data_IF_935080337253
#
_entry.id   IF_935080337253
#
_cell.length_a   1.000
_cell.length_b   1.000
_cell.length_c   1.000
_cell.angle_alpha   90.00
_cell.angle_beta   90.00
_cell.angle_gamma   90.00
#
_symmetry.space_group_name_H-M   'P 1'
#
loop_
_entity.id
_entity.type
_entity.pdbx_description
1 polymer ?
#
# COMPACT_ATOMS: atom_id res chain seq x y z
N UNK A 1 -11.21 3.86 -27.76
CA UNK A 1 -11.01 2.64 -27.17
C UNK A 1 -12.35 2.36 -25.87
N UNK A 2 -12.84 1.12 -25.84
CA UNK A 2 -13.79 0.69 -24.80
C UNK A 2 -13.84 0.56 -23.67
N UNK A 3 -14.75 1.28 -23.12
CA UNK A 3 -14.70 1.24 -21.22
C UNK A 3 -15.77 0.95 -20.50
N UNK A 4 -15.51 -0.15 -19.31
CA UNK A 4 -16.77 -0.55 -19.04
C UNK A 4 -17.07 -0.24 -17.67
N UNK A 5 -17.50 -0.01 -16.84
CA UNK A 5 -18.30 -0.46 -15.31
C UNK A 5 -18.49 -1.40 -15.12
N UNK A 6 -17.53 -2.29 -14.12
CA UNK A 6 -18.07 -3.54 -13.58
C UNK A 6 -18.85 -3.55 -12.06
N UNK A 7 -19.47 -4.23 -11.52
CA UNK A 7 -19.70 -4.11 -10.24
C UNK A 7 -18.21 -4.63 -9.55
N UNK A 8 -17.50 -4.12 -8.56
CA UNK A 8 -16.35 -4.34 -7.72
C UNK A 8 -17.13 -5.94 -6.94
N UNK A 9 -16.64 -6.65 -7.21
CA UNK A 9 -16.98 -8.09 -6.65
C UNK A 9 -16.00 -9.44 -7.48
N UNK A 10 -17.09 -10.64 -7.08
CA UNK A 10 -16.42 -11.86 -8.25
C UNK A 10 -16.80 -11.60 -9.92
N UNK A 11 -15.92 -11.49 -10.51
CA UNK A 11 -15.41 -11.76 -11.77
C UNK A 11 -15.63 -13.10 -12.91
N UNK A 12 -16.22 -13.20 -14.00
CA UNK A 12 -16.13 -14.02 -15.14
C UNK A 12 -14.33 -14.59 -15.05
N UNK A 13 -14.03 -15.89 -15.86
CA UNK A 13 -13.13 -16.16 -15.41
C UNK A 13 -12.09 -16.43 -16.61
N UNK A 14 -12.38 -15.88 -17.48
CA UNK A 14 -12.17 -14.89 -18.85
C UNK A 14 -11.38 -13.61 -18.62
N UNK A 15 -12.30 -12.37 -18.09
CA UNK A 15 -12.00 -11.44 -17.19
C UNK A 15 -10.87 -11.84 -15.83
N UNK A 16 -10.91 -12.85 -14.91
CA UNK A 16 -9.90 -12.84 -14.46
C UNK A 16 -8.59 -13.54 -14.78
N UNK A 17 -8.58 -13.98 -15.81
CA UNK A 17 -7.22 -14.44 -16.94
C UNK A 17 -6.47 -12.95 -17.41
N UNK A 18 -7.52 -11.94 -17.84
CA UNK A 18 -6.96 -10.68 -18.51
C UNK A 18 -6.37 -9.93 -17.21
N UNK A 19 -7.06 -10.05 -16.09
CA UNK A 19 -6.57 -9.18 -15.12
C UNK A 19 -5.11 -9.20 -14.54
N UNK A 20 -5.19 -10.77 -14.41
CA UNK A 20 -3.65 -11.12 -14.15
C UNK A 20 -2.73 -11.46 -15.21
N UNK A 21 -2.95 -11.36 -16.52
CA UNK A 21 -2.19 -10.87 -17.51
C UNK A 21 -2.02 -9.54 -17.59
N UNK A 22 -2.65 -8.25 -17.24
CA UNK A 22 -2.27 -6.69 -17.16
C UNK A 22 -1.62 -6.91 -15.68
N UNK A 23 -1.78 -7.60 -14.98
CA UNK A 23 -0.85 -7.03 -13.80
C UNK A 23 0.28 -7.88 -13.97
N UNK A 24 0.71 -8.98 -14.63
CA UNK A 24 2.43 -9.36 -14.71
C UNK A 24 2.55 -8.33 -15.70
N UNK A 25 2.22 -7.28 -16.55
CA UNK A 25 2.59 -6.63 -17.40
C UNK A 25 2.11 -4.83 -16.97
N UNK A 26 1.90 -4.59 -16.03
CA UNK A 26 1.57 -3.38 -15.45
C UNK A 26 2.91 -2.76 -15.50
N UNK A 27 3.00 -1.28 -15.79
CA UNK A 27 3.90 -0.32 -15.52
C UNK A 27 4.75 0.25 -14.48
N UNK A 28 3.70 -0.24 -13.03
CA UNK A 28 3.91 -0.20 -11.64
C UNK A 28 3.37 -1.07 -11.02
N UNK A 29 4.25 -2.03 -10.56
CA UNK A 29 3.85 -3.00 -9.65
C UNK A 29 2.83 -3.01 -8.27
N UNK A 30 1.88 -3.22 -8.40
CA UNK A 30 0.90 -2.96 -6.87
C UNK A 30 -0.13 -4.17 -6.52
N UNK A 31 0.25 -4.37 -5.78
CA UNK A 31 -0.07 -5.79 -5.21
C UNK A 31 -2.04 -5.88 -4.96
N UNK A 32 -1.94 -4.25 -4.20
CA UNK A 32 -3.23 -3.98 -3.77
C UNK A 32 -4.23 -3.51 -4.59
N UNK A 33 -4.11 -4.13 -6.46
CA UNK A 33 -5.10 -3.63 -7.31
C UNK A 33 -5.22 -4.77 -8.20
N UNK A 34 -4.55 -5.70 -7.61
CA UNK A 34 -4.21 -7.27 -8.23
C UNK A 34 -5.35 -7.94 -7.76
N UNK A 35 -6.16 -8.59 -8.62
CA UNK A 35 -7.13 -9.81 -8.63
C UNK A 35 -7.47 -10.35 -6.92
N UNK A 36 -6.58 -10.64 -6.82
CA UNK A 36 -6.67 -11.74 -5.56
C UNK A 36 -6.82 -10.73 -4.29
N UNK A 37 -6.02 -9.90 -4.45
CA UNK A 37 -6.22 -8.99 -3.06
C UNK A 37 -7.82 -8.07 -3.34
N UNK A 38 -7.57 -7.35 -4.32
CA UNK A 38 -9.22 -6.90 -4.46
C UNK A 38 -10.37 -7.87 -3.96
N UNK A 39 -10.24 -8.80 -4.62
CA UNK A 39 -11.54 -9.91 -4.60
C UNK A 39 -11.70 -10.59 -3.08
N UNK A 40 -10.58 -10.75 -2.20
CA UNK A 40 -10.66 -11.03 -0.89
C UNK A 40 -11.13 -9.24 -0.07
N UNK A 41 -10.60 -8.34 -0.26
CA UNK A 41 -10.98 -7.21 -0.22
C UNK A 41 -12.54 -6.99 -0.39
N UNK A 42 -12.66 -7.01 -1.60
CA UNK A 42 -14.38 -6.92 -1.70
C UNK A 42 -14.95 -7.48 -0.89
N UNK A 43 -14.96 -9.05 -0.89
CA UNK A 43 -15.66 -10.02 0.08
C UNK A 43 -15.68 -9.85 1.57
N UNK A 44 -14.98 -9.07 2.16
CA UNK A 44 -15.13 -9.14 3.15
C UNK A 44 -15.33 -7.82 3.86
N UNK A 45 -14.40 -7.18 3.18
CA UNK A 45 -14.17 -5.52 3.48
C UNK A 45 -15.22 -4.36 3.03
N UNK A 46 -16.05 -4.79 2.17
CA UNK A 46 -17.67 -4.05 1.77
C UNK A 46 -17.41 -2.87 1.38
N UNK A 47 -16.67 -2.94 -0.32
CA UNK A 47 -16.99 -1.91 -1.09
C UNK A 47 -18.05 -0.56 -1.11
N UNK A 48 -18.69 -0.86 -0.24
CA UNK A 48 -20.58 -0.37 -0.51
C UNK A 48 -20.72 -1.01 -1.62
N UNK A 49 -22.39 -0.40 -1.47
CA UNK A 49 -23.13 -0.70 -2.65
C UNK A 49 -22.92 -0.02 -4.32
N UNK A 50 -21.91 0.81 -4.31
CA UNK A 50 -21.61 1.72 -5.32
C UNK A 50 -20.26 1.59 -5.53
N UNK A 51 -19.59 0.60 -4.76
CA UNK A 51 -18.01 0.29 -5.77
C UNK A 51 -18.13 -0.50 -7.19
N UNK A 52 -17.57 0.11 -8.06
CA UNK A 52 -17.16 -0.12 -9.85
C UNK A 52 -15.74 -0.44 -9.62
N UNK A 53 -15.26 -1.54 -10.48
CA UNK A 53 -14.55 -1.76 -11.27
C UNK A 53 -14.50 -0.84 -12.26
N UNK A 54 -13.69 -0.01 -13.24
CA UNK A 54 -13.74 0.63 -14.77
C UNK A 54 -11.88 -0.30 -15.01
N UNK A 55 -12.56 -0.64 -16.04
CA UNK A 55 -11.99 -1.49 -17.28
C UNK A 55 -11.56 -0.76 -18.76
N UNK A 56 -10.66 -0.48 -19.04
CA UNK A 56 -10.16 0.09 -20.24
C UNK A 56 -9.81 -1.05 -20.98
N UNK A 57 -10.14 -1.27 -22.58
CA UNK A 57 -9.46 -2.15 -23.46
C UNK A 57 -8.79 -1.36 -24.46
N UNK A 58 -7.76 -1.95 -25.31
CA UNK A 58 -7.38 -1.27 -26.60
C UNK A 58 -7.65 -2.46 -27.31
N UNK A 59 -7.75 -2.46 -28.40
CA UNK A 59 -7.73 -4.11 -29.79
C UNK A 59 -8.32 -5.11 -29.18
N UNK A 60 -9.33 -4.99 -28.17
CA UNK A 60 -8.97 -6.41 -27.20
C UNK A 60 -8.80 -6.57 -26.08
N UNK A 61 -7.54 -6.26 -25.94
CA UNK A 61 -6.73 -6.58 -24.65
C UNK A 61 -6.73 -5.54 -23.58
N UNK A 62 -6.94 -5.83 -22.42
CA UNK A 62 -7.36 -5.05 -21.34
C UNK A 62 -5.76 -4.23 -21.15
N UNK A 63 -5.86 -3.05 -20.91
CA UNK A 63 -4.97 -2.11 -20.83
C UNK A 63 -4.74 -1.04 -19.30
N UNK A 64 -5.88 -1.18 -18.95
CA UNK A 64 -6.08 -0.34 -17.56
C UNK A 64 -7.47 -0.88 -16.75
N UNK A 65 -7.11 -1.18 -15.47
CA UNK A 65 -7.75 -1.56 -14.82
C UNK A 65 -7.87 -0.69 -13.20
N UNK A 66 -9.22 -0.05 -12.73
CA UNK A 66 -9.41 1.12 -11.36
C UNK A 66 -10.28 0.74 -10.79
N UNK A 67 -10.18 0.18 -9.27
CA UNK A 67 -10.88 -0.30 -8.45
C UNK A 67 -11.63 1.44 -8.24
N UNK A 68 -12.94 1.54 -8.10
CA UNK A 68 -13.05 2.91 -7.63
C UNK A 68 -14.67 2.86 -6.75
N UNK A 69 -14.89 4.24 -5.65
CA UNK A 69 -16.24 3.97 -5.12
C UNK A 69 -16.72 5.45 -5.26
N UNK A 70 -18.03 5.60 -5.21
CA UNK A 70 -18.62 6.64 -4.85
C UNK A 70 -18.77 7.36 -3.44
N UNK A 71 -18.21 8.73 -3.11
CA UNK A 71 -18.17 9.21 -1.80
C UNK A 71 -19.12 10.18 -1.24
N UNK A 72 -19.87 10.71 -0.59
CA UNK A 72 -20.69 11.68 -0.34
C UNK A 72 -19.81 12.84 0.50
N UNK A 73 -18.46 12.53 0.27
CA UNK A 73 -18.23 13.49 1.49
C UNK A 73 -16.52 13.78 1.13
N UNK A 74 -15.96 14.94 0.51
CA UNK A 74 -14.80 15.32 0.39
C UNK A 74 -14.08 15.93 1.49
N UNK A 75 -13.33 15.32 2.04
CA UNK A 75 -12.99 15.31 3.62
C UNK A 75 -13.99 15.81 4.68
N UNK A 76 -14.17 17.21 4.82
CA UNK A 76 -15.05 17.78 5.68
C UNK A 76 -16.32 18.29 5.14
N UNK A 77 -16.13 18.41 3.48
CA UNK A 77 -16.89 19.48 2.87
C UNK A 77 -18.35 18.22 2.03
N UNK A 78 -19.26 18.89 2.14
CA UNK A 78 -20.46 17.59 1.58
C UNK A 78 -20.15 17.62 0.20
N UNK A 79 -19.36 17.28 -0.67
CA UNK A 79 -19.21 17.06 -2.16
C UNK A 79 -19.35 15.76 -2.21
N UNK A 80 -19.92 15.40 -3.02
CA UNK A 80 -20.07 13.56 -3.07
C UNK A 80 -18.92 13.99 -4.81
N UNK A 81 -18.09 13.02 -4.55
CA UNK A 81 -17.13 12.88 -5.85
C UNK A 81 -16.70 11.04 -5.79
N UNK A 82 -15.98 10.70 -6.87
CA UNK A 82 -15.51 9.93 -7.04
C UNK A 82 -13.88 9.41 -6.36
N UNK A 83 -13.53 8.06 -5.85
CA UNK A 83 -12.56 7.91 -5.63
C UNK A 83 -12.06 7.05 -5.87
N UNK A 84 -10.38 6.52 -5.61
CA UNK A 84 -10.04 5.26 -5.77
C UNK A 84 -10.75 4.35 -4.71
N UNK A 85 -11.24 3.07 -4.94
CA UNK A 85 -11.89 2.45 -3.82
C UNK A 85 -10.44 1.28 -3.36
N UNK A 86 -10.03 2.05 -1.36
CA UNK A 86 -9.20 1.64 -0.82
C UNK A 86 -9.91 1.03 0.26
N UNK A 87 -9.50 0.20 1.05
CA UNK A 87 -9.89 -0.14 2.58
C UNK A 87 -8.12 -0.25 3.04
N UNK A 88 -8.42 -0.39 4.61
CA UNK A 88 -7.33 -0.08 5.64
C UNK A 88 -6.38 -0.64 5.71
N UNK A 89 -6.14 -1.60 4.74
CA UNK A 89 -4.75 -2.76 4.06
C UNK A 89 -4.26 -2.63 3.09
N UNK A 90 -4.83 -1.18 2.08
CA UNK A 90 -3.90 -1.06 1.03
C UNK A 90 -3.18 0.04 1.05
N UNK A 91 -1.89 0.05 0.17
CA UNK A 91 -0.75 0.72 0.95
C UNK A 91 -0.32 1.63 -0.37
N UNK A 92 -0.89 1.02 -1.72
CA UNK A 92 -1.11 2.00 -2.83
C UNK A 92 -2.14 1.60 -3.40
N UNK A 93 -2.21 2.74 -3.98
CA UNK A 93 -4.01 3.50 -4.58
C UNK A 93 -3.73 3.48 -6.54
N UNK A 94 -2.74 3.24 -6.73
CA UNK A 94 -2.67 3.60 -8.36
C UNK A 94 -3.25 2.05 -8.83
N UNK A 95 -4.16 2.36 -10.60
CA UNK A 95 -4.22 1.29 -10.83
C UNK A 95 -3.47 0.22 -11.50
N UNK A 96 -3.75 -0.60 -11.97
CA UNK A 96 -3.10 -1.64 -13.05
C UNK A 96 -3.12 -0.53 -14.42
N UNK A 97 -1.96 -0.36 -15.24
CA UNK A 97 -1.98 0.33 -16.55
C UNK A 97 -1.14 -0.67 -17.49
N UNK A 98 -1.22 -0.99 -18.33
CA UNK A 98 -0.13 -1.98 -19.47
C UNK A 98 0.90 -0.73 -19.11
N UNK A 99 2.09 -1.45 -19.75
CA UNK A 99 3.16 -1.16 -19.72
C UNK A 99 3.23 -0.14 -21.20
N UNK A 100 3.46 1.18 -21.83
CA UNK A 100 3.09 1.63 -22.75
C UNK A 100 1.99 2.40 -23.24
N UNK A 101 1.18 2.06 -22.39
CA UNK A 101 -0.60 2.67 -22.71
C UNK A 101 -0.91 3.30 -21.40
N UNK A 102 -0.10 3.86 -20.41
CA UNK A 102 -0.46 4.75 -19.12
C UNK A 102 -1.17 5.70 -20.11
N UNK A 103 -1.12 6.79 -20.68
CA UNK A 103 -1.22 7.80 -20.75
C UNK A 103 -2.77 7.63 -21.91
N UNK A 104 -2.50 6.73 -22.93
CA UNK A 104 -3.59 5.84 -23.41
C UNK A 104 -4.83 5.49 -22.51
N UNK A 105 -4.44 4.63 -21.29
CA UNK A 105 -5.50 4.11 -20.66
C UNK A 105 -5.91 5.15 -19.36
N UNK A 106 -5.11 6.24 -19.26
CA UNK A 106 -5.79 7.49 -18.54
C UNK A 106 -6.53 8.58 -19.36
N UNK A 107 -6.56 8.39 -20.15
CA UNK A 107 -7.31 9.36 -21.30
C UNK A 107 -8.78 9.00 -21.60
N UNK A 108 -8.64 7.56 -21.92
CA UNK A 108 -10.12 6.82 -21.44
C UNK A 108 -10.29 6.50 -20.35
N UNK A 109 -9.78 6.41 -19.16
CA UNK A 109 -10.46 6.41 -17.86
C UNK A 109 -11.15 7.85 -17.66
N UNK A 110 -10.25 9.44 -17.88
CA UNK A 110 -11.07 10.17 -17.30
C UNK A 110 -12.32 10.65 -18.47
N UNK A 111 -12.15 10.31 -20.00
CA UNK A 111 -13.30 9.99 -20.62
C UNK A 111 -14.56 9.48 -20.33
N UNK A 112 -14.29 8.78 -19.86
CA UNK A 112 -15.51 7.93 -19.13
C UNK A 112 -15.88 8.32 -18.24
N UNK A 113 -14.88 8.31 -16.74
CA UNK A 113 -15.40 9.51 -15.56
C UNK A 113 -16.20 10.93 -16.13
N UNK A 114 -15.83 11.33 -17.19
CA UNK A 114 -16.92 12.56 -17.72
C UNK A 114 -18.12 12.58 -18.24
N UNK A 115 -18.06 11.16 -18.63
CA UNK A 115 -19.34 10.65 -19.64
C UNK A 115 -20.43 10.18 -18.63
N UNK A 116 -20.10 9.60 -17.35
CA UNK A 116 -20.85 8.15 -16.69
C UNK A 116 -21.73 9.35 -15.75
N UNK A 117 -23.32 9.47 -15.40
CA UNK A 117 -23.40 10.51 -14.49
C UNK A 117 -23.69 9.32 -12.99
N UNK A 118 -23.18 8.34 -12.84
CA UNK A 118 -22.50 8.00 -11.36
C UNK A 118 -21.08 8.96 -11.10
N UNK A 119 -20.80 9.49 -11.86
CA UNK A 119 -19.00 9.98 -11.59
C UNK A 119 -19.52 11.48 -11.46
N UNK A 120 -19.34 12.12 -10.23
CA UNK A 120 -19.73 14.00 -9.79
C UNK A 120 -18.58 14.27 -9.50
N UNK A 121 -18.36 15.76 -9.88
CA UNK A 121 -17.35 16.31 -9.38
C UNK A 121 -16.33 16.84 -9.65
N UNK A 122 -15.66 15.49 -8.55
CA UNK A 122 -13.87 15.67 -8.68
C UNK A 122 -13.70 13.83 -8.85
N UNK A 123 -12.26 13.52 -9.22
CA UNK A 123 -11.90 12.41 -8.92
C UNK A 123 -10.41 13.01 -8.00
N UNK A 124 -10.82 11.81 -6.97
CA UNK A 124 -10.06 11.57 -6.17
C UNK A 124 -9.13 10.64 -5.76
N UNK A 125 -7.80 10.72 -5.66
CA UNK A 125 -6.24 9.28 -6.01
C UNK A 125 -5.97 9.58 -4.94
N UNK A 126 -5.73 8.29 -3.93
CA UNK A 126 -5.15 8.44 -2.79
C UNK A 126 -3.76 6.74 -3.25
N UNK A 127 -2.73 7.03 -2.82
CA UNK A 127 -1.54 6.58 -2.89
C UNK A 127 -1.23 6.03 -4.10
N UNK A 128 -0.86 6.84 -5.34
CA UNK A 128 0.27 6.93 -6.15
C UNK A 128 1.33 7.55 -5.59
N UNK A 129 2.55 5.91 -6.47
CA UNK A 129 4.12 6.65 -6.78
C UNK A 129 3.98 8.20 -6.98
N UNK A 130 4.63 8.66 -6.43
CA UNK A 130 5.31 9.85 -6.37
C UNK A 130 6.39 10.12 -7.93
N UNK A 131 6.31 10.63 -9.16
CA UNK A 131 6.69 10.83 -10.40
C UNK A 131 6.79 9.45 -10.50
N UNK A 132 5.74 7.93 -10.32
CA UNK A 132 5.95 6.77 -11.14
C UNK A 132 5.11 6.93 -12.19
N UNK A 133 5.28 5.85 -12.91
CA UNK A 133 5.14 6.14 -13.99
C UNK A 133 3.26 6.32 -14.18
N UNK A 134 2.99 5.66 -13.64
CA UNK A 134 1.11 6.12 -13.61
C UNK A 134 0.91 7.60 -13.24
N UNK A 135 1.59 7.83 -12.49
CA UNK A 135 1.58 9.47 -11.86
C UNK A 135 1.83 10.23 -12.56
N UNK A 136 2.60 10.01 -13.37
CA UNK A 136 2.84 10.73 -14.73
C UNK A 136 2.10 10.73 -16.12
N UNK A 137 1.61 9.49 -16.38
CA UNK A 137 0.70 9.74 -17.12
C UNK A 137 -0.20 10.36 -17.07
N UNK A 138 -1.12 10.19 -15.53
CA UNK A 138 -2.16 10.66 -15.40
C UNK A 138 -1.89 12.37 -15.45
N UNK A 139 -1.35 13.09 -15.11
CA UNK A 139 -0.55 14.49 -15.20
C UNK A 139 -0.59 14.98 -16.45
N UNK A 140 0.09 13.75 -17.84
CA UNK A 140 0.20 14.22 -19.22
C UNK A 140 -1.41 14.25 -19.84
N UNK A 141 -2.09 13.22 -18.98
CA UNK A 141 -3.53 13.10 -19.67
C UNK A 141 -4.34 14.35 -19.37
N UNK A 142 -4.35 14.48 -17.96
CA UNK A 142 -5.34 15.85 -17.56
C UNK A 142 -4.72 16.92 -18.40
N UNK A 143 -3.88 17.20 -18.04
CA UNK A 143 -3.38 18.45 -19.03
C UNK A 143 -3.36 18.10 -20.43
N UNK A 144 -3.82 17.54 -21.49
CA UNK A 144 -4.09 17.14 -23.18
C UNK A 144 -5.66 17.48 -22.52
N UNK A 145 -6.27 16.99 -21.55
CA UNK A 145 -7.78 17.46 -21.95
C UNK A 145 -8.10 18.78 -21.28
N UNK A 146 -8.33 19.46 -22.12
CA UNK A 146 -8.76 20.56 -21.56
C UNK A 146 -7.70 21.74 -20.77
N UNK A 147 -6.62 21.13 -20.67
CA UNK A 147 -5.71 21.87 -19.21
C UNK A 147 -6.32 21.69 -17.99
N UNK A 148 -6.59 20.48 -17.62
CA UNK A 148 -7.46 20.20 -16.66
C UNK A 148 -6.45 20.32 -15.74
N UNK A 149 -6.86 20.60 -14.20
CA UNK A 149 -5.90 21.05 -13.20
C UNK A 149 -5.65 19.70 -12.55
N UNK A 150 -4.75 19.24 -11.98
CA UNK A 150 -4.66 18.02 -11.45
C UNK A 150 -3.74 18.42 -9.90
N UNK A 151 -3.89 18.24 -8.63
CA UNK A 151 -3.32 19.02 -7.56
C UNK A 151 -2.89 17.80 -6.37
N UNK A 152 -1.94 17.81 -6.38
CA UNK A 152 -1.67 17.41 -5.02
C UNK A 152 -1.81 17.33 -3.80
N UNK A 153 -2.57 16.83 -2.93
CA UNK A 153 -3.07 17.96 -2.18
C UNK A 153 -2.60 17.05 -0.85
N UNK A 154 -1.98 16.01 -0.93
CA UNK A 154 -0.87 15.40 0.71
C UNK A 154 -0.08 14.64 -0.04
N UNK A 155 1.07 14.51 0.69
CA UNK A 155 2.24 13.89 0.31
C UNK A 155 3.30 13.32 1.69
N UNK A 156 3.43 12.36 1.48
CA UNK A 156 4.17 11.52 2.78
C UNK A 156 5.18 10.83 1.65
N UNK A 157 6.52 10.79 2.53
CA UNK A 157 7.88 9.78 2.40
C UNK A 157 7.86 8.75 3.54
N UNK A 158 7.77 7.28 2.60
CA UNK A 158 8.28 5.97 3.71
C UNK A 158 9.36 5.48 3.22
N UNK A 159 9.54 4.75 4.02
CA UNK A 159 11.00 3.85 3.45
C UNK A 159 10.79 2.90 2.45
N UNK A 160 11.98 2.86 1.57
CA UNK A 160 12.25 2.03 0.83
C UNK A 160 12.83 1.01 0.71
N UNK A 161 13.84 -0.23 0.38
CA UNK A 161 14.29 -0.76 0.26
C UNK A 161 15.17 -1.12 -1.40
N UNK A 162 15.88 -0.27 -1.57
CA UNK A 162 16.49 -0.46 -3.07
C UNK A 162 17.93 -0.38 -3.02
N UNK A 163 18.93 -1.38 -3.50
CA UNK A 163 20.24 -1.43 -3.57
C UNK A 163 20.69 -2.81 -4.37
N UNK A 164 21.59 -2.36 -4.85
CA UNK A 164 22.19 -3.30 -5.14
C UNK A 164 23.58 -3.72 -4.60
N UNK A 165 23.44 -3.11 -3.26
CA UNK A 165 24.37 -3.92 -2.56
C UNK A 165 23.88 -5.62 -1.66
N UNK A 166 25.05 -6.59 -1.36
CA UNK A 166 24.34 -7.49 -0.43
C UNK A 166 23.99 -7.06 0.92
N UNK A 167 23.11 -7.89 1.56
CA UNK A 167 22.29 -7.70 2.53
C UNK A 167 23.00 -7.57 3.27
N UNK A 168 24.24 -8.12 4.06
CA UNK A 168 24.98 -7.53 4.82
C UNK A 168 26.05 -6.32 4.63
N UNK A 169 26.37 -5.72 3.16
CA UNK A 169 26.80 -4.40 3.16
C UNK A 169 25.89 -3.27 2.75
N UNK A 170 24.72 -3.44 2.60
CA UNK A 170 24.16 -2.77 2.91
C UNK A 170 23.04 -2.13 4.32
N UNK A 171 23.18 -3.51 5.06
CA UNK A 171 23.16 -2.99 6.76
C UNK A 171 24.24 -2.36 7.26
N UNK A 172 25.32 -3.13 6.83
CA UNK A 172 26.81 -1.93 7.63
C UNK A 172 26.67 -0.27 6.85
N UNK A 173 26.32 -0.09 5.82
CA UNK A 173 26.29 1.29 4.81
C UNK A 173 24.85 2.26 5.56
N UNK A 174 24.23 1.55 5.59
CA UNK A 174 22.55 1.88 5.93
C UNK A 174 22.16 2.10 7.53
N UNK A 175 22.46 1.16 8.35
CA UNK A 175 22.65 1.21 10.26
C UNK A 175 23.72 1.38 10.49
N UNK A 176 23.37 2.50 11.35
CA UNK A 176 24.42 3.41 12.56
C UNK A 176 25.43 2.30 13.24
N UNK A 177 26.52 2.33 13.13
CA UNK A 177 27.53 1.67 13.96
C UNK A 177 26.80 1.37 15.61
N UNK A 178 26.73 2.82 15.91
CA UNK A 178 26.00 2.66 17.35
C UNK A 178 24.98 1.53 17.61
N UNK A 179 24.10 1.62 16.31
CA UNK A 179 22.94 0.70 16.29
C UNK A 179 23.03 -0.89 16.01
N UNK A 180 23.63 -0.73 15.56
CA UNK A 180 24.44 -2.21 14.83
C UNK A 180 24.72 -3.06 15.99
N UNK A 181 25.58 -2.50 17.10
CA UNK A 181 25.89 -3.13 18.22
C UNK A 181 25.53 -3.15 19.18
N UNK A 182 24.24 -2.56 19.18
CA UNK A 182 23.07 -2.87 20.15
C UNK A 182 22.58 -3.89 19.56
N UNK A 183 21.82 -4.08 18.30
CA UNK A 183 21.18 -5.27 17.84
C UNK A 183 22.21 -6.02 18.09
N UNK A 184 23.23 -5.95 17.59
CA UNK A 184 24.21 -7.53 18.11
C UNK A 184 24.25 -8.03 19.22
N UNK A 185 24.11 -7.13 20.42
CA UNK A 185 24.07 -7.40 21.52
C UNK A 185 22.59 -7.92 22.03
N UNK A 186 21.77 -7.55 21.40
CA UNK A 186 19.89 -8.10 21.94
C UNK A 186 19.93 -9.41 20.70
N UNK A 187 20.79 -9.55 19.66
CA UNK A 187 20.53 -10.57 19.60
C UNK A 187 21.89 -12.05 20.24
N UNK A 188 22.54 -11.82 20.46
CA UNK A 188 23.26 -12.91 21.59
C UNK A 188 22.19 -12.75 22.71
N UNK A 189 21.90 -11.54 23.62
CA UNK A 189 21.50 -11.98 25.02
C UNK A 189 19.73 -12.92 24.40
N UNK A 190 19.15 -12.19 23.36
CA UNK A 190 18.30 -13.37 23.17
C UNK A 190 18.85 -14.96 22.83
N UNK A 191 20.12 -15.01 22.64
CA UNK A 191 20.37 -16.66 22.05
C UNK A 191 20.80 -17.01 23.56
N UNK A 192 21.03 -16.84 24.54
CA UNK A 192 21.44 -17.20 25.71
C UNK A 192 19.94 -17.68 26.21
N UNK A 193 18.81 -17.60 25.87
CA UNK A 193 17.48 -17.27 26.42
C UNK A 193 17.04 -19.08 25.48
N UNK A 194 18.08 -19.56 24.52
CA UNK A 194 17.46 -20.57 24.05
C UNK A 194 17.74 -20.24 22.21
N UNK A 195 17.54 -21.30 21.44
CA UNK A 195 17.76 -21.23 20.05
C UNK A 195 17.12 -20.72 19.28
N UNK A 196 17.49 -19.30 18.58
CA UNK A 196 16.38 -18.07 17.63
C UNK A 196 16.63 -18.79 16.75
N UNK A 197 15.88 -18.99 15.90
CA UNK A 197 15.57 -19.34 14.16
C UNK A 197 14.59 -18.94 13.40
N UNK A 198 15.22 -18.35 11.94
CA UNK A 198 14.16 -17.79 10.91
C UNK A 198 13.98 -18.34 10.01
N UNK A 199 12.45 -18.82 9.86
CA UNK A 199 11.90 -19.75 8.70
C UNK A 199 11.16 -19.09 7.92
N UNK A 200 11.13 -19.61 6.59
CA UNK A 200 10.16 -18.95 5.42
C UNK A 200 9.65 -20.38 5.42
N UNK A 201 7.87 -19.97 5.48
CA UNK A 201 7.00 -20.56 4.92
C UNK A 201 7.60 -21.55 3.29
N UNK A 202 6.96 -22.90 3.06
CA UNK A 202 7.79 -23.15 2.10
C UNK A 202 6.48 -24.35 1.37
N UNK A 203 5.93 -25.13 2.07
CA UNK A 203 4.35 -25.44 1.76
C UNK A 203 3.03 -25.18 1.95
N UNK A 204 2.18 -25.97 1.54
CA UNK A 204 0.93 -25.52 1.37
C UNK A 204 0.12 -25.83 2.79
N UNK A 205 0.18 -26.74 2.47
CA UNK A 205 -0.17 -27.61 4.20
C UNK A 205 0.16 -26.51 5.49
N UNK A 206 1.48 -26.44 5.35
CA UNK A 206 1.39 -25.01 6.89
C UNK A 206 1.38 -24.18 6.72
N UNK A 207 0.36 -23.61 5.51
CA UNK A 207 0.16 -22.09 5.52
C UNK A 207 -1.39 -22.02 6.26
N UNK A 208 -1.91 -22.76 6.82
CA UNK A 208 -3.41 -22.62 7.80
C UNK A 208 -2.72 -22.10 9.05
N UNK A 209 -1.65 -23.19 9.13
CA UNK A 209 -1.14 -23.21 10.81
C UNK A 209 -0.47 -21.45 10.81
N UNK A 210 0.27 -21.18 9.93
CA UNK A 210 1.17 -20.34 10.13
C UNK A 210 0.27 -19.19 9.94
N UNK A 211 -0.88 -19.08 9.23
CA UNK A 211 -1.98 -17.68 9.28
C UNK A 211 -2.54 -17.47 10.53
N UNK A 212 -3.07 -18.46 11.25
CA UNK A 212 -3.34 -18.27 12.56
C UNK A 212 -2.29 -18.14 13.28
N UNK A 213 -0.85 -18.63 13.30
CA UNK A 213 0.04 -18.10 14.18
C UNK A 213 0.34 -16.50 14.15
N UNK A 214 0.67 -15.91 13.28
CA UNK A 214 0.11 -14.52 12.80
C UNK A 214 -0.74 -13.45 13.01
N UNK A 215 -2.29 -13.94 13.35
CA UNK A 215 -3.67 -13.61 13.80
C UNK A 215 -3.32 -13.86 15.30
N UNK A 216 -2.63 -14.87 15.90
CA UNK A 216 -2.60 -15.22 17.50
C UNK A 216 -1.51 -13.96 17.59
N UNK A 217 -0.70 -13.71 16.87
CA UNK A 217 0.93 -13.21 17.83
C UNK A 217 0.30 -11.46 17.35
N UNK A 218 -0.32 -11.52 16.51
CA UNK A 218 -0.99 -9.90 16.34
C UNK A 218 -1.46 -9.78 17.32
N UNK A 219 -2.86 -10.22 17.66
CA UNK A 219 -3.66 -10.06 18.52
C UNK A 219 -2.89 -10.02 20.11
N UNK A 220 -2.23 -10.74 20.51
CA UNK A 220 -1.40 -10.58 21.50
C UNK A 220 -1.14 -9.27 22.06
N UNK A 221 -0.36 -8.70 20.69
CA UNK A 221 0.32 -7.07 21.11
C UNK A 221 -0.99 -5.95 21.45
N UNK A 222 -0.19 -4.62 21.11
CA UNK A 222 -0.63 -3.64 21.58
C UNK A 222 -2.08 -3.48 20.31
N UNK A 223 -1.90 -3.91 19.23
CA UNK A 223 -3.24 -3.98 17.81
C UNK A 223 -3.96 -4.22 18.84
N UNK A 224 -4.08 -5.93 19.32
CA UNK A 224 -5.33 -6.16 19.91
C UNK A 224 -5.71 -5.48 20.92
N UNK A 225 -5.05 -5.04 21.87
CA UNK A 225 -5.49 -4.11 22.97
C UNK A 225 -6.39 -3.09 22.45
N UNK A 226 -5.38 -2.40 21.57
CA UNK A 226 -6.11 -1.18 20.53
C UNK A 226 -7.57 -1.29 19.80
N UNK A 227 -7.94 -2.84 19.69
CA UNK A 227 -8.79 -3.01 18.75
C UNK A 227 -8.49 -3.39 17.13
N UNK A 228 -7.25 -3.05 16.96
CA UNK A 228 -7.03 -2.72 15.41
C UNK A 228 -5.86 -3.86 14.44
N UNK A 229 -5.87 -5.33 15.83
CA UNK A 229 -5.62 -6.35 14.95
C UNK A 229 -6.25 -6.95 13.90
N UNK A 230 -5.83 -7.64 12.77
CA UNK A 230 -7.13 -8.16 12.09
C UNK A 230 -7.51 -9.51 12.69
N UNK A 231 -7.37 -9.94 14.09
CA UNK A 231 -7.91 -11.02 14.39
C UNK A 231 -9.29 -9.87 15.68
N UNK A 232 -9.46 -8.88 15.74
CA UNK A 232 -10.26 -8.26 16.65
C UNK A 232 -11.68 -8.15 15.92
N UNK A 233 -11.42 -8.46 14.27
CA UNK A 233 -13.05 -8.43 13.68
C UNK A 233 -13.30 -9.72 12.61
N UNK A 234 -13.95 -10.23 12.82
CA UNK A 234 -14.10 -12.00 11.85
C UNK A 234 -13.88 -11.35 10.81
N UNK A 235 -14.41 -10.15 9.78
CA UNK A 235 -14.54 -9.40 8.13
C UNK A 235 -12.73 -9.26 8.38
N UNK A 236 -11.90 -9.02 9.14
CA UNK A 236 -10.74 -8.51 8.89
C UNK A 236 -9.56 -9.67 9.26
N UNK A 237 -10.13 -10.62 9.85
CA UNK A 237 -9.14 -11.78 9.68
C UNK A 237 -10.02 -12.84 8.29
N UNK A 238 -10.97 -13.08 7.88
CA UNK A 238 -11.20 -13.52 6.50
C UNK A 238 -10.77 -12.99 5.81
N UNK A 239 -10.70 -11.77 5.39
CA UNK A 239 -9.64 -10.90 4.43
C UNK A 239 -8.37 -11.48 4.58
N UNK A 240 -7.57 -11.22 5.65
CA UNK A 240 -6.45 -11.59 5.73
C UNK A 240 -5.80 -13.26 5.21
N UNK A 241 -6.75 -13.83 5.53
CA UNK A 241 -6.89 -15.28 5.30
C UNK A 241 -7.00 -15.82 3.75
N UNK A 242 -8.27 -15.17 3.19
CA UNK A 242 -7.95 -14.96 1.95
C UNK A 242 -7.04 -15.07 0.83
N UNK A 243 -6.76 -13.06 1.58
CA UNK A 243 -5.41 -12.64 0.56
C UNK A 243 -4.16 -13.18 0.58
N UNK A 244 -3.61 -13.70 2.13
CA UNK A 244 -2.38 -14.68 2.33
C UNK A 244 -2.64 -15.88 1.80
N UNK A 245 -3.73 -16.83 1.32
CA UNK A 245 -3.97 -18.19 0.75
C UNK A 245 -3.83 -17.44 -1.08
N UNK A 246 -4.22 -16.41 -1.27
CA UNK A 246 -4.41 -16.69 -2.95
C UNK A 246 -3.24 -15.84 -3.28
N UNK A 247 -2.14 -15.24 -2.46
CA UNK A 247 -0.77 -14.60 -3.07
C UNK A 247 -0.30 -15.79 -2.72
N UNK A 248 -0.22 -17.07 -1.73
CA UNK A 248 0.70 -18.43 -1.71
C UNK A 248 0.01 -18.80 -3.21
N UNK A 249 -0.79 -18.96 -3.55
CA UNK A 249 -1.53 -19.83 -4.57
C UNK A 249 -1.21 -19.33 -6.28
N UNK A 250 -0.97 -17.96 -6.47
CA UNK A 250 -0.11 -17.38 -7.26
C UNK A 250 1.19 -16.95 -7.17
N UNK A 251 1.90 -18.03 -6.32
CA UNK A 251 3.92 -17.36 -5.99
C UNK A 251 3.86 -15.91 -5.50
N UNK A 252 3.10 -15.27 -4.75
CA UNK A 252 3.31 -13.55 -4.73
C UNK A 252 3.46 -13.23 -3.18
N UNK A 253 3.67 -15.00 -2.57
CA UNK A 253 3.63 -14.59 -0.57
C UNK A 253 5.05 -14.80 -0.43
N UNK A 254 5.36 -14.54 0.40
CA UNK A 254 6.91 -14.40 1.13
C UNK A 254 6.66 -14.28 3.02
N UNK A 255 6.30 -15.42 3.46
CA UNK A 255 5.77 -15.51 4.98
C UNK A 255 7.08 -15.58 5.99
N UNK A 256 7.74 -14.67 6.91
CA UNK A 256 9.07 -15.29 7.21
C UNK A 256 8.44 -15.67 9.02
N UNK A 257 9.32 -16.51 9.84
CA UNK A 257 8.47 -16.65 11.41
C UNK A 257 10.29 -16.37 12.13
N UNK A 258 10.77 -15.80 12.87
CA UNK A 258 11.13 -15.49 14.03
C UNK A 258 10.90 -16.46 15.35
N UNK A 259 11.43 -17.31 15.44
CA UNK A 259 11.09 -18.02 16.65
C UNK A 259 12.59 -18.30 17.70
N UNK A 260 11.98 -18.64 19.14
CA UNK A 260 12.65 -18.70 20.12
C UNK A 260 12.60 -20.01 20.40
N UNK A 261 13.42 -21.13 20.41
CA UNK A 261 13.15 -22.66 20.36
C UNK A 261 11.58 -23.08 19.33
N UNK A 262 10.63 -23.47 19.71
CA UNK A 262 9.55 -23.69 19.70
C UNK A 262 8.33 -22.28 19.81
N UNK A 263 8.73 -21.08 20.27
CA UNK A 263 7.77 -20.08 20.33
C UNK A 263 7.89 -19.19 19.25
N UNK A 264 6.82 -18.76 18.43
CA UNK A 264 7.31 -17.82 17.60
C UNK A 264 7.32 -15.99 18.14
N UNK A 265 8.24 -15.35 17.95
CA UNK A 265 8.64 -13.93 18.41
C UNK A 265 8.48 -13.03 17.75
N UNK A 266 8.33 -12.89 16.23
CA UNK A 266 8.02 -12.55 14.81
C UNK A 266 7.87 -12.85 13.56
N UNK A 267 6.73 -12.24 12.89
CA UNK A 267 5.93 -12.65 11.63
C UNK A 267 6.25 -11.76 10.62
N UNK A 268 6.42 -11.74 9.72
CA UNK A 268 6.86 -10.90 8.33
C UNK A 268 5.92 -11.44 7.45
N UNK A 269 4.80 -10.94 6.97
CA UNK A 269 4.50 -10.79 5.62
C UNK A 269 4.85 -10.07 4.53
N UNK A 270 5.20 -10.50 3.53
CA UNK A 270 5.54 -9.75 2.51
C UNK A 270 4.88 -9.96 0.92
N UNK A 271 4.11 -9.37 0.43
CA UNK A 271 3.84 -9.55 -0.85
C UNK A 271 4.76 -9.21 -2.12
N UNK A 272 4.55 -10.28 -3.46
CA UNK A 272 5.62 -10.18 -4.41
C UNK A 272 5.22 -9.78 -5.85
N UNK A 273 5.63 -8.57 -6.41
CA UNK A 273 5.03 -8.40 -7.55
C UNK A 273 6.30 -7.84 -8.12
N UNK A 274 7.23 -9.12 -8.98
CA UNK A 274 8.42 -8.43 -9.82
C UNK A 274 8.20 -7.14 -11.01
N UNK A 275 9.18 -6.40 -11.08
CA UNK A 275 10.31 -6.07 -10.26
C UNK A 275 10.21 -5.79 -8.54
N UNK A 276 8.82 -5.32 -8.07
CA UNK A 276 8.37 -5.00 -7.03
C UNK A 276 8.57 -6.27 -5.75
N UNK A 277 8.48 -5.51 -4.41
CA UNK A 277 7.71 -6.01 -3.69
C UNK A 277 7.32 -5.53 -2.11
N UNK A 278 6.66 -5.64 -1.39
CA UNK A 278 6.26 -4.89 -0.30
C UNK A 278 6.36 -5.36 0.48
N UNK A 279 6.47 -4.97 1.80
CA UNK A 279 6.41 -5.24 3.40
C UNK A 279 5.24 -5.17 3.97
N UNK A 280 4.40 -6.11 3.78
CA UNK A 280 2.94 -5.43 4.59
C UNK A 280 2.52 -5.46 5.60
N UNK A 281 2.71 -6.45 6.89
CA UNK A 281 2.77 -6.47 8.11
C UNK A 281 3.68 -7.59 8.52
N UNK A 282 3.85 -6.59 9.48
CA UNK A 282 4.95 -7.63 10.55
C UNK A 282 4.09 -7.24 12.47
N UNK A 283 4.12 -8.69 12.91
CA UNK A 283 3.73 -8.83 14.14
C UNK A 283 4.73 -10.01 14.63
N UNK A 284 4.75 -8.95 15.85
CA UNK A 284 5.91 -9.45 17.17
C UNK A 284 5.34 -9.26 18.61
N UNK A 285 6.13 -10.85 19.26
CA UNK A 285 5.59 -10.70 20.95
C UNK A 285 6.19 -9.93 21.44
N UNK A 286 5.48 -8.99 22.03
CA UNK A 286 5.54 -8.32 23.03
C UNK A 286 6.82 -8.52 24.67
N UNK A 287 6.21 -9.54 25.09
CA UNK A 287 6.69 -10.13 26.08
C UNK A 287 8.53 -10.10 25.75
N UNK A 288 8.65 -9.79 24.91
CA UNK A 288 9.98 -9.95 24.04
C UNK A 288 10.42 -8.73 23.27
N UNK A 289 9.58 -7.91 23.44
CA UNK A 289 9.87 -6.66 23.25
C UNK A 289 11.36 -6.18 23.13
N UNK A 290 11.77 -6.11 24.82
CA UNK A 290 13.25 -5.69 25.19
C UNK A 290 14.37 -6.15 24.31
N UNK A 291 14.19 -7.57 23.40
CA UNK A 291 14.99 -8.07 22.25
C UNK A 291 14.79 -7.62 21.15
N UNK A 292 13.64 -6.58 20.77
CA UNK A 292 13.41 -6.13 19.55
C UNK A 292 13.27 -7.29 17.85
N UNK A 293 12.33 -7.89 18.47
CA UNK A 293 12.44 -9.07 17.58
C UNK A 293 11.46 -8.42 16.30
N UNK A 294 11.18 -7.53 16.34
CA UNK A 294 10.48 -6.82 15.25
C UNK A 294 11.75 -6.26 14.34
N UNK A 295 12.72 -5.76 14.84
CA UNK A 295 13.94 -5.56 13.91
C UNK A 295 14.91 -6.27 13.85
N UNK A 296 14.70 -8.19 14.41
CA UNK A 296 15.55 -8.66 14.08
C UNK A 296 15.19 -9.83 12.62
N UNK A 297 13.66 -9.85 13.04
CA UNK A 297 13.00 -10.04 11.35
C UNK A 297 12.92 -9.54 10.23
N UNK A 298 13.12 -7.80 10.79
CA UNK A 298 13.36 -6.89 9.67
C UNK A 298 14.66 -7.17 8.75
N UNK A 299 15.69 -7.69 9.75
CA UNK A 299 16.97 -7.85 8.78
C UNK A 299 17.39 -9.21 8.56
N UNK A 300 16.46 -9.98 8.63
CA UNK A 300 16.35 -11.30 7.76
C UNK A 300 15.75 -11.06 6.93
N UNK A 301 15.18 -10.32 6.80
CA UNK A 301 14.36 -9.39 5.36
C UNK A 301 15.02 -8.54 4.50
N UNK A 302 16.33 -7.95 4.95
CA UNK A 302 17.00 -8.02 3.59
C UNK A 302 17.56 -8.90 3.23
N UNK A 303 17.46 -10.15 3.27
CA UNK A 303 17.71 -11.24 2.31
C UNK A 303 17.18 -10.94 0.58
N UNK A 304 15.60 -10.53 0.81
CA UNK A 304 15.16 -9.90 -0.02
C UNK A 304 15.91 -9.48 -1.83
N UNK A 305 17.60 -8.76 -0.81
CA UNK A 305 17.74 -8.39 -2.11
C UNK A 305 19.08 -9.02 -2.25
N UNK A 306 18.79 -9.89 -2.60
CA UNK A 306 19.41 -11.45 -2.71
C UNK A 306 18.72 -11.98 -4.00
N UNK A 307 17.47 -11.29 -4.02
CA UNK A 307 16.49 -12.15 -5.57
C UNK A 307 16.61 -11.58 -6.60
N UNK A 308 17.13 -12.29 -7.30
CA UNK A 308 17.42 -11.56 -8.96
C UNK A 308 16.38 -10.64 -9.73
N UNK A 309 15.53 -11.26 -9.27
CA UNK A 309 13.60 -11.34 -9.24
C UNK A 309 13.04 -9.71 -9.00
N UNK A 310 13.35 -9.42 -7.48
CA UNK A 310 13.19 -8.08 -7.30
C UNK A 310 14.10 -6.95 -6.76
N UNK A 311 13.71 -5.72 -7.38
CA UNK A 311 14.81 -4.92 -7.09
C UNK A 311 14.05 -3.62 -6.13
N UNK A 312 12.95 -3.71 -5.59
CA UNK A 312 13.30 -2.46 -4.43
C UNK A 312 11.70 -3.44 -3.37
N UNK A 313 11.65 -2.86 -2.17
CA UNK A 313 10.75 -3.21 -1.76
C UNK A 313 10.24 -2.24 -0.99
N UNK A 314 9.04 -2.00 -1.03
CA UNK A 314 8.16 -1.02 -0.32
C UNK A 314 8.11 -0.85 1.01
N UNK A 315 8.33 -0.03 2.10
CA UNK A 315 7.88 -0.81 3.44
C UNK A 315 6.42 -0.78 3.60
N UNK A 316 5.17 -0.09 3.22
CA UNK A 316 4.12 0.02 3.71
C UNK A 316 3.93 0.40 4.99
N UNK A 317 4.77 1.09 5.37
CA UNK A 317 4.74 1.81 7.05
C UNK A 317 4.45 3.16 7.04
N UNK A 318 4.10 3.88 7.72
CA UNK A 318 3.25 4.93 7.88
C UNK A 318 4.73 6.00 7.58
N UNK A 319 4.65 7.31 7.58
CA UNK A 319 5.77 8.09 7.05
C UNK A 319 6.58 8.20 8.64
N UNK A 320 8.26 8.27 9.23
CA UNK A 320 8.47 8.68 10.18
C UNK A 320 8.72 7.32 11.02
N UNK A 321 8.40 5.89 10.37
CA UNK A 321 8.36 4.96 11.26
C UNK A 321 9.35 4.54 11.73
N UNK A 322 9.29 4.30 13.29
CA UNK A 322 11.31 4.54 13.62
C UNK A 322 11.70 3.38 13.40
N UNK A 323 11.01 2.20 13.31
CA UNK A 323 11.55 0.79 13.10
C UNK A 323 12.45 1.01 11.60
N UNK A 324 11.34 1.13 10.78
CA UNK A 324 11.61 0.83 9.38
C UNK A 324 12.69 2.03 8.94
N UNK A 325 12.28 2.93 9.09
CA UNK A 325 13.71 4.51 9.18
C UNK A 325 15.10 4.35 9.55
N UNK A 326 14.90 3.49 10.79
CA UNK A 326 16.67 3.27 11.18
C UNK A 326 17.18 2.19 10.35
N UNK A 327 16.33 1.36 9.40
CA UNK A 327 17.24 -0.10 8.70
C UNK A 327 17.02 0.63 6.95
N UNK A 328 16.40 1.02 6.89
CA UNK A 328 16.18 1.41 5.23
C UNK A 328 16.13 2.62 5.12
N UNK A 329 17.60 3.39 3.68
CA UNK A 329 17.81 4.23 3.63
C UNK A 329 17.57 5.14 2.57
N UNK A 330 16.73 4.32 1.69
CA UNK A 330 15.74 4.70 0.66
C UNK A 330 14.52 5.27 0.68
N UNK A 331 13.56 6.33 0.09
CA UNK A 331 12.61 6.49 0.50
C UNK A 331 12.08 6.94 -0.67
N UNK A 332 10.27 6.63 -0.59
CA UNK A 332 9.35 7.03 -1.89
C UNK A 332 8.35 7.68 -1.58
N UNK A 333 7.87 8.26 -2.12
CA UNK A 333 6.91 9.60 -2.49
C UNK A 333 5.83 9.13 -2.48
N UNK A 334 4.70 9.01 -1.39
CA UNK A 334 3.65 8.89 -1.79
C UNK A 334 2.57 10.04 -1.89
N UNK A 335 1.28 10.18 -3.03
CA UNK A 335 0.72 11.44 -3.25
C UNK A 335 -0.51 10.80 -3.04
N UNK A 336 -1.52 12.06 -2.70
CA UNK A 336 -2.95 12.09 -2.59
C UNK A 336 -3.27 13.19 -4.14
N UNK A 337 -3.87 12.71 -4.87
CA UNK A 337 -4.36 14.17 -6.15
C UNK A 337 -5.68 14.21 -5.99
N UNK A 338 -6.05 15.31 -6.48
CA UNK A 338 -6.98 15.52 -6.99
C UNK A 338 -7.66 16.42 -8.38
N UNK A 339 -8.54 16.08 -9.45
CA UNK A 339 -8.84 17.14 -10.28
C UNK A 339 -10.33 17.07 -10.78
N UNK A 340 -10.78 17.98 -11.14
CA UNK A 340 -12.16 18.07 -11.47
C UNK A 340 -12.78 16.87 -12.78
N UNK A 341 -13.81 16.49 -12.85
CA UNK A 341 -14.28 15.81 -13.88
C UNK A 341 -14.83 17.14 -14.79
N UNK A 342 -15.29 16.54 -15.86
CA UNK A 342 -16.13 17.52 -16.90
C UNK A 342 -16.64 18.36 -17.01
N UNK A 343 -17.04 19.98 -17.18
CA UNK A 343 -17.86 20.60 -16.75
C UNK A 343 -17.04 22.04 -16.08
N UNK A 344 -17.51 23.16 -16.10
CA UNK A 344 -17.42 24.34 -15.71
C UNK A 344 -17.92 24.05 -13.34
N UNK A 345 -19.34 23.30 -13.60
CA UNK A 345 -19.17 22.89 -12.00
C UNK A 345 -18.42 22.50 -11.71
N UNK A 346 -17.49 21.82 -11.94
CA UNK A 346 -16.67 20.36 -11.40
C UNK A 346 -15.65 21.30 -11.11
N UNK A 347 -14.99 22.04 -11.95
CA UNK A 347 -13.82 23.26 -11.82
C UNK A 347 -14.45 24.22 -10.97
N UNK A 348 -14.84 24.69 -10.58
CA UNK A 348 -15.75 25.36 -9.72
C UNK A 348 -15.28 25.07 -8.58
N UNK A 349 -16.27 23.77 -8.37
CA UNK A 349 -16.08 23.03 -6.85
C UNK A 349 -14.68 22.87 -6.67
N UNK A 350 -13.85 22.47 -7.29
CA UNK A 350 -12.44 21.67 -7.44
C UNK A 350 -11.83 23.38 -6.81
N UNK A 351 -11.70 24.53 -7.95
CA UNK A 351 -11.30 25.87 -6.82
C UNK A 351 -11.76 25.92 -5.40
N UNK A 352 -12.73 26.08 -5.21
CA UNK A 352 -13.82 26.09 -4.19
C UNK A 352 -13.08 25.23 -3.12
N UNK A 353 -12.40 24.09 -2.99
CA UNK A 353 -12.19 22.75 -2.12
C UNK A 353 -10.73 23.13 -2.03
N UNK A 354 -10.10 23.24 -2.72
CA UNK A 354 -8.70 23.91 -2.71
C UNK A 354 -8.71 25.20 -2.10
N UNK A 355 -9.38 26.01 -2.25
CA UNK A 355 -9.36 27.20 -1.31
C UNK A 355 -9.57 26.75 0.23
N UNK A 356 -10.37 26.24 0.61
CA UNK A 356 -11.06 25.68 1.68
C UNK A 356 -9.69 25.13 2.48
N UNK A 357 -9.08 23.70 1.62
CA UNK A 357 -8.13 23.10 2.30
C UNK A 357 -7.18 24.09 3.01
N UNK A 358 -6.68 25.09 1.76
CA UNK A 358 -5.36 26.24 1.92
C UNK A 358 -5.44 26.69 3.21
N UNK A 359 -6.75 27.35 2.99
CA UNK A 359 -7.09 27.99 4.46
C UNK A 359 -7.25 27.58 5.74
N UNK A 360 -7.84 26.36 5.79
CA UNK A 360 -7.45 25.25 6.71
C UNK A 360 -6.35 24.80 7.53
N UNK A 361 -5.65 24.91 6.26
CA UNK A 361 -3.72 24.18 6.23
C UNK A 361 -3.70 25.69 7.08
N UNK A 362 -3.26 26.39 6.57
CA UNK A 362 -2.93 28.28 7.11
C UNK A 362 -3.56 28.75 8.30
N UNK A 363 -5.12 28.12 8.99
CA UNK A 363 -5.34 28.67 10.01
C UNK A 363 -4.67 27.39 11.32
N UNK A 364 -4.85 26.06 10.71
CA UNK A 364 -3.68 24.89 11.88
C UNK A 364 -2.51 25.31 12.20
N UNK A 365 -1.72 25.84 10.91
CA UNK A 365 -0.62 26.36 11.13
C UNK A 365 -0.34 27.35 12.02
N UNK A 366 -1.15 28.55 11.97
CA UNK A 366 -0.99 29.25 12.80
C UNK A 366 -1.42 29.16 14.21
N UNK A 367 -2.49 28.25 14.43
CA UNK A 367 -2.73 27.87 15.95
C UNK A 367 -1.19 26.82 16.10
N UNK A 368 -1.03 26.15 14.95
CA UNK A 368 0.17 25.60 15.68
C UNK A 368 2.13 26.38 16.31
N UNK A 369 1.75 27.64 15.72
CA UNK A 369 2.99 28.66 15.99
C UNK A 369 3.01 29.44 17.15
N UNK A 370 1.35 29.52 17.80
CA UNK A 370 0.73 30.33 18.67
C UNK A 370 0.53 29.33 19.64
N UNK A 371 1.06 28.06 20.22
CA UNK A 371 1.12 27.37 21.19
C UNK A 371 2.69 26.67 21.23
N UNK A 372 3.68 27.05 20.25
CA UNK A 372 5.01 26.72 20.04
C UNK A 372 5.39 27.35 21.89
N UNK A 373 6.13 26.27 22.51
CA UNK A 373 6.74 26.67 24.05
C UNK A 373 8.20 27.73 22.93
N UNK A 374 8.34 28.60 24.02
CA UNK A 374 9.70 29.61 23.20
C UNK A 374 10.59 29.19 23.61
N UNK A 375 11.60 29.34 22.57
CA UNK A 375 12.90 28.49 22.35
C UNK A 375 13.81 28.32 22.96
N UNK A 376 14.10 28.00 24.60
CA UNK A 376 15.16 27.78 24.99
C UNK A 376 16.48 28.47 24.05
N UNK A 377 16.67 29.75 24.23
CA UNK A 377 18.33 29.75 23.91
C UNK A 377 19.08 29.04 24.59
N UNK A 378 19.95 27.99 24.42
CA UNK A 378 21.01 27.60 25.06
C UNK A 378 22.01 28.05 24.45
#
# INVERSE_FOLDING_TARGET
MPVEFLPLGPVPSAFAAEWDDLAADASEPNVFAERWFVAAGAAHLHPGPDGRLLAVRDAGQLIGLLPLAAEPRYGRLPLRHVENWLHYHCFLGGPLLRRGHEQAAWTAILAALDADPWSTSLLHLTGLVENGPVHRALLVAAAAQSGRPCDTVHRIERALLESDLSPQAYYEATVRKKKRKEIKRLQSRLAELGTVTTTRLASRDDLPAWIDTYLALEKSGWKGRSGSALACQPHTAAFFRDAVTAAFDAGKLELLRLDLDDRPLAMLVNFLAPPGSFSFKTAFDEEFARFSPGVLIQLENLNILTRPDIAWMDSCASADHPMIDSLWGERRGIVRVTLPLAGWRSRALFHAARAAERAAAALRARRERAFAPPETEE
#
